data_IF_704926679667
#
_entry.id   IF_704926679667
#
_cell.length_a   1.000
_cell.length_b   1.000
_cell.length_c   1.000
_cell.angle_alpha   90.00
_cell.angle_beta   90.00
_cell.angle_gamma   90.00
#
_symmetry.space_group_name_H-M   'P 1'
#
loop_
_entity.id
_entity.type
_entity.pdbx_description
1 polymer ?
#
# COMPACT_ATOMS: atom_id res chain seq x y z
N UNK A 1 0.44 -6.04 12.57
CA UNK A 1 -0.82 -5.27 11.73
C UNK A 1 -1.76 -6.61 12.26
N UNK A 2 -1.80 -7.36 11.55
CA UNK A 2 -3.00 -8.50 11.36
C UNK A 2 -3.91 -8.98 12.72
N UNK A 3 -2.54 -8.93 13.89
CA UNK A 3 -3.71 -9.42 15.47
C UNK A 3 -4.78 -7.64 15.65
N UNK A 4 -4.51 -6.67 15.05
CA UNK A 4 -5.31 -5.55 15.53
C UNK A 4 -6.37 -5.77 14.62
N UNK A 5 -7.67 -4.93 14.83
CA UNK A 5 -8.81 -4.98 13.79
C UNK A 5 -8.43 -3.61 13.34
N UNK A 6 -8.78 -3.37 11.84
CA UNK A 6 -8.45 -2.30 11.02
C UNK A 6 -9.25 -1.23 11.39
N UNK A 7 -8.40 -0.60 11.82
CA UNK A 7 -9.00 1.08 12.12
C UNK A 7 -9.62 2.10 11.31
N UNK A 8 -9.53 1.73 9.98
CA UNK A 8 -9.87 2.46 9.08
C UNK A 8 -10.77 2.60 7.87
N UNK A 9 -12.12 2.91 7.72
CA UNK A 9 -13.15 2.64 6.83
C UNK A 9 -12.11 2.39 5.30
N UNK A 10 -12.68 1.19 4.68
CA UNK A 10 -12.52 0.65 3.20
C UNK A 10 -12.35 1.59 2.61
N UNK A 11 -13.14 2.27 1.99
CA UNK A 11 -12.63 3.57 1.12
C UNK A 11 -11.22 4.38 1.62
N UNK A 12 -10.83 4.78 2.85
CA UNK A 12 -9.70 4.81 3.34
C UNK A 12 -8.46 4.08 3.37
N UNK A 13 -8.26 2.73 2.74
CA UNK A 13 -7.29 1.92 2.65
C UNK A 13 -6.84 1.95 0.93
N UNK A 14 -5.38 2.04 1.26
CA UNK A 14 -4.63 1.69 0.24
C UNK A 14 -2.94 1.11 0.19
N UNK A 15 -2.75 0.56 0.06
CA UNK A 15 -1.29 -0.20 -0.21
C UNK A 15 -0.67 -0.69 -1.42
N UNK A 16 0.72 0.19 -1.13
CA UNK A 16 1.73 -0.29 -2.22
C UNK A 16 2.77 -1.52 -1.39
N UNK A 17 3.56 -2.12 -2.49
CA UNK A 17 4.31 -3.18 -2.26
C UNK A 17 4.97 -3.57 -2.66
N UNK A 18 5.94 -3.93 -2.67
CA UNK A 18 7.57 -3.71 -3.55
C UNK A 18 7.37 -5.34 -4.14
N UNK A 19 7.74 -5.99 -4.81
CA UNK A 19 7.53 -6.98 -5.54
C UNK A 19 8.92 -8.02 -5.07
N UNK A 20 10.43 -6.95 -5.09
CA UNK A 20 11.65 -7.36 -4.52
C UNK A 20 11.86 -7.36 -3.00
N UNK A 21 10.96 -6.97 -2.12
CA UNK A 21 10.87 -6.37 -0.95
C UNK A 21 11.14 -7.79 0.36
N UNK A 22 12.51 -7.82 1.36
CA UNK A 22 12.37 -9.22 1.55
C UNK A 22 12.40 -8.31 2.94
N UNK A 23 11.85 -7.45 3.61
CA UNK A 23 11.78 -7.15 4.81
C UNK A 23 10.60 -6.90 5.31
N UNK A 24 9.61 -6.13 4.22
CA UNK A 24 8.14 -6.44 3.87
C UNK A 24 7.55 -6.60 2.83
N UNK A 25 7.78 -8.56 3.01
CA UNK A 25 7.45 -9.48 1.71
C UNK A 25 6.19 -9.32 1.21
N UNK A 26 6.20 -9.64 0.18
CA UNK A 26 5.18 -9.96 -0.71
C UNK A 26 4.27 -11.08 -0.34
N UNK A 27 4.28 -12.21 0.64
CA UNK A 27 3.26 -12.29 1.34
C UNK A 27 2.53 -12.04 2.64
N UNK A 28 3.55 -10.76 3.20
CA UNK A 28 2.87 -10.51 4.51
C UNK A 28 2.65 -9.28 4.14
N UNK A 29 2.67 -8.52 2.56
CA UNK A 29 1.71 -7.23 2.04
C UNK A 29 0.59 -7.73 1.87
N UNK A 30 0.22 -9.14 0.63
CA UNK A 30 -0.77 -9.92 -0.01
C UNK A 30 -1.92 -10.24 1.69
N UNK A 31 -1.20 -10.87 2.78
CA UNK A 31 -1.97 -11.39 3.89
C UNK A 31 -2.83 -10.00 4.84
N UNK A 32 -2.25 -8.72 4.71
CA UNK A 32 -2.15 -7.80 4.85
C UNK A 32 -3.33 -6.95 4.11
N UNK A 33 -3.12 -7.40 2.80
CA UNK A 33 -4.34 -6.52 1.61
C UNK A 33 -5.73 -7.69 1.96
N UNK A 34 -5.59 -9.14 2.23
CA UNK A 34 -7.08 -9.92 2.60
C UNK A 34 -6.90 -9.25 3.87
N UNK A 35 -6.69 -8.97 5.04
CA UNK A 35 -6.96 -8.32 6.39
C UNK A 35 -8.21 -7.23 6.01
N UNK A 36 -7.24 -6.37 5.26
CA UNK A 36 -8.11 -5.19 5.01
C UNK A 36 -9.43 -5.53 3.49
N UNK A 37 -9.80 -6.38 3.85
CA UNK A 37 -10.90 -6.74 2.55
C UNK A 37 -10.55 -6.09 0.75
N UNK A 38 -9.23 -6.18 0.74
CA UNK A 38 -9.09 -6.32 -0.79
C UNK A 38 -8.96 -4.79 -0.94
N UNK A 39 -8.54 -3.87 -0.05
CA UNK A 39 -8.46 -2.28 -0.53
C UNK A 39 -7.40 -2.33 -1.86
N UNK A 40 -7.32 -1.21 -1.96
CA UNK A 40 -6.70 -0.81 -3.41
C UNK A 40 -4.92 -0.99 -3.42
N UNK A 41 -4.40 -1.34 -4.15
CA UNK A 41 -3.39 -1.53 -4.27
C UNK A 41 -2.45 -1.42 -5.12
N UNK A 42 -1.05 -1.03 -5.39
CA UNK A 42 0.12 -0.73 -6.23
C UNK A 42 1.23 -1.67 -6.34
N UNK A 43 1.38 -2.88 -6.75
CA UNK A 43 3.09 -3.62 -7.08
C UNK A 43 3.78 -2.59 -8.33
N UNK A 44 4.68 -2.17 -7.16
CA UNK A 44 6.25 -1.89 -7.77
C UNK A 44 7.11 -3.43 -7.91
N UNK A 45 8.32 -2.67 -9.40
CA UNK A 45 9.05 -3.81 -8.75
C UNK A 45 10.64 -3.39 -8.49
N UNK A 46 10.30 -3.31 -7.25
CA UNK A 46 11.66 -2.82 -6.05
C UNK A 46 11.58 -3.67 -4.38
N UNK A 47 12.68 -2.96 -3.85
CA UNK A 47 13.14 -3.73 -2.80
C UNK A 47 12.27 -2.57 -1.65
N UNK A 48 12.44 -3.05 -0.79
CA UNK A 48 12.14 -2.04 1.08
C UNK A 48 11.77 -0.41 0.37
N UNK A 49 13.35 -0.41 0.06
CA UNK A 49 13.56 1.58 -0.25
C UNK A 49 13.42 1.86 -1.64
N UNK A 50 12.85 1.38 -1.91
CA UNK A 50 13.03 1.24 -4.30
C UNK A 50 11.44 2.70 -4.09
N UNK A 51 10.96 2.28 -3.28
CA UNK A 51 9.56 3.18 -3.89
C UNK A 51 10.15 4.83 -4.12
N UNK A 52 11.05 4.89 -3.02
CA UNK A 52 11.87 6.50 -2.92
C UNK A 52 12.14 7.19 -4.66
N UNK A 53 12.51 6.21 -5.55
CA UNK A 53 12.45 6.50 -7.12
C UNK A 53 11.70 5.82 -7.85
N UNK A 54 10.81 5.59 -7.49
CA UNK A 54 9.39 4.82 -7.95
C UNK A 54 7.98 5.80 -8.57
N UNK A 55 8.36 6.23 -9.56
CA UNK A 55 7.42 7.53 -10.04
C UNK A 55 5.99 6.25 -10.10
N UNK A 56 6.03 5.83 -10.07
CA UNK A 56 4.20 4.38 -10.09
C UNK A 56 3.79 4.56 -8.81
N UNK A 57 4.78 4.68 -8.04
CA UNK A 57 4.32 4.49 -6.24
C UNK A 57 4.11 6.10 -5.75
N UNK A 58 4.73 7.11 -6.51
CA UNK A 58 4.58 8.31 -5.89
C UNK A 58 3.09 9.10 -6.80
N UNK A 59 2.88 8.38 -7.86
CA UNK A 59 1.56 8.81 -8.60
C UNK A 59 0.44 7.79 -7.90
N UNK A 60 0.95 6.80 -7.62
CA UNK A 60 -0.18 5.98 -6.58
C UNK A 60 -0.64 6.67 -5.33
N UNK A 61 0.44 7.57 -4.64
CA UNK A 61 0.09 7.68 -3.28
C UNK A 61 -0.66 9.10 -3.41
N UNK A 62 0.10 9.75 -4.48
CA UNK A 62 -0.91 11.32 -4.89
C UNK A 62 -2.10 10.68 -5.17
N UNK A 63 -2.67 10.00 -6.11
CA UNK A 63 -4.03 9.74 -6.47
C UNK A 63 -5.03 9.29 -4.84
N UNK A 64 -4.51 8.39 -4.62
CA UNK A 64 -4.68 8.18 -3.32
C UNK A 64 -5.10 8.88 -2.33
N UNK A 65 -4.54 9.91 -2.21
CA UNK A 65 -4.73 11.55 -1.03
C UNK A 65 -5.75 12.22 -2.04
N UNK A 66 -5.76 12.32 -3.20
CA UNK A 66 -6.81 13.17 -3.75
C UNK A 66 -7.98 12.84 -3.72
N UNK A 67 -8.20 11.30 -4.17
CA UNK A 67 -9.51 11.01 -3.98
C UNK A 67 -10.11 10.77 -2.27
N UNK A 68 -9.28 10.69 -1.56
CA UNK A 68 -9.58 11.38 -0.13
C UNK A 68 -9.93 12.75 0.62
N UNK A 69 -9.77 12.98 -0.55
CA UNK A 69 -9.63 15.13 -0.53
C UNK A 69 -8.61 15.30 1.03
N UNK A 70 -7.10 14.22 1.03
CA UNK A 70 -6.65 14.85 1.96
C UNK A 70 -5.19 15.40 1.04
N UNK A 71 -5.50 15.93 -0.05
CA UNK A 71 -4.24 17.15 -0.77
C UNK A 71 -4.88 18.22 -0.01
N UNK A 72 -3.88 19.30 -0.28
CA UNK A 72 -3.62 20.49 0.76
C UNK A 72 -3.64 21.49 -0.52
#
# INVERSE_FOLDING_TARGET
PLAMPVATPHGARAIFAGRGDRLATTDQARRLWEHWDEPETCWFPGNHVGYLWSDTVWKFVASAMDRRGLTA
#
